data_IF_034467008582
#
_entry.id   IF_034467008582
#
_cell.length_a   1.000
_cell.length_b   1.000
_cell.length_c   1.000
_cell.angle_alpha   90.00
_cell.angle_beta   90.00
_cell.angle_gamma   90.00
#
_symmetry.space_group_name_H-M   'P 1'
#
loop_
_entity.id
_entity.type
_entity.pdbx_description
1 polymer ?
#
# COMPACT_ATOMS: atom_id res chain seq x y z
N UNK A 1 -46.07 -22.08 50.29
CA UNK A 1 -44.84 -22.15 49.77
C UNK A 1 -44.51 -21.16 48.56
N UNK A 2 -44.15 -19.61 49.18
CA UNK A 2 -43.66 -18.37 48.44
C UNK A 2 -42.68 -18.02 48.22
N UNK A 3 -41.67 -18.96 48.25
CA UNK A 3 -39.97 -18.61 47.95
C UNK A 3 -39.46 -18.72 46.61
N UNK A 4 -40.52 -19.15 45.67
CA UNK A 4 -39.42 -19.56 44.46
C UNK A 4 -39.55 -18.72 43.40
N UNK A 5 -40.83 -17.84 43.32
CA UNK A 5 -40.60 -17.27 42.42
C UNK A 5 -39.55 -15.74 42.26
N UNK A 6 -39.19 -15.25 43.29
CA UNK A 6 -38.16 -14.50 43.25
C UNK A 6 -36.98 -14.38 42.64
N UNK A 7 -36.18 -15.75 42.81
CA UNK A 7 -34.80 -16.21 42.25
C UNK A 7 -34.92 -15.97 40.79
N UNK A 8 -35.71 -16.25 39.71
CA UNK A 8 -36.00 -16.15 38.95
C UNK A 8 -35.92 -15.09 37.78
N UNK A 9 -36.29 -14.05 38.30
CA UNK A 9 -36.37 -12.91 37.85
C UNK A 9 -35.67 -12.24 38.00
N UNK A 10 -34.52 -12.37 39.22
CA UNK A 10 -33.09 -12.25 39.00
C UNK A 10 -32.02 -12.50 38.36
N UNK A 11 -31.93 -13.99 38.49
CA UNK A 11 -31.34 -14.39 36.89
C UNK A 11 -31.26 -14.03 35.65
N UNK A 12 -32.40 -13.70 35.40
CA UNK A 12 -33.19 -13.40 33.75
C UNK A 12 -32.13 -11.86 33.81
N UNK A 13 -32.63 -11.12 34.67
CA UNK A 13 -32.06 -9.40 34.77
C UNK A 13 -30.41 -9.31 34.78
N UNK A 14 -30.03 -10.65 35.16
CA UNK A 14 -28.34 -10.44 35.13
C UNK A 14 -28.14 -10.70 33.99
N UNK A 15 -28.39 -11.92 33.24
CA UNK A 15 -28.23 -12.40 31.92
C UNK A 15 -28.52 -11.20 30.52
N UNK A 16 -29.55 -10.22 31.01
CA UNK A 16 -30.05 -9.02 30.04
C UNK A 16 -28.24 -8.07 30.44
N UNK A 17 -28.22 -7.96 31.48
CA UNK A 17 -27.19 -6.82 32.03
C UNK A 17 -25.93 -7.54 31.41
N UNK A 18 -25.42 -8.83 30.85
CA UNK A 18 -24.54 -9.19 30.22
C UNK A 18 -24.68 -8.81 28.74
N UNK A 19 -25.45 -9.14 28.55
CA UNK A 19 -25.51 -9.11 26.79
C UNK A 19 -25.84 -7.59 26.58
N UNK A 20 -25.88 -6.55 27.08
CA UNK A 20 -25.89 -5.54 26.86
C UNK A 20 -24.84 -4.75 26.63
N UNK A 21 -23.84 -5.55 28.11
CA UNK A 21 -22.39 -4.72 27.52
C UNK A 21 -21.23 -5.58 26.38
N UNK A 22 -22.10 -6.38 25.70
CA UNK A 22 -21.05 -7.09 24.75
C UNK A 22 -21.67 -6.26 23.40
N UNK A 23 -22.78 -5.67 23.48
CA UNK A 23 -23.03 -4.46 22.15
C UNK A 23 -22.45 -3.24 22.30
N UNK A 24 -21.72 -2.59 22.98
CA UNK A 24 -21.07 -1.72 22.81
C UNK A 24 -19.54 -2.01 22.57
N UNK A 25 -19.24 -3.17 21.74
CA UNK A 25 -17.69 -2.94 21.02
C UNK A 25 -18.13 -3.09 19.48
N UNK A 26 -18.84 -2.21 19.15
CA UNK A 26 -18.67 -1.72 17.59
C UNK A 26 -17.33 -0.85 17.18
N UNK A 27 -16.32 -1.60 16.65
CA UNK A 27 -15.28 -0.75 16.22
C UNK A 27 -15.59 0.33 15.27
N UNK A 28 -15.58 1.34 15.97
CA UNK A 28 -15.67 2.58 15.44
C UNK A 28 -14.27 3.07 14.93
N UNK A 29 -13.36 2.33 14.28
CA UNK A 29 -12.27 3.07 13.49
C UNK A 29 -12.29 2.21 11.96
N UNK A 30 -13.32 1.84 11.50
CA UNK A 30 -13.23 1.56 10.14
C UNK A 30 -13.58 2.67 9.01
N UNK A 31 -14.03 3.92 9.35
CA UNK A 31 -14.37 4.55 8.13
C UNK A 31 -13.88 5.73 7.80
N UNK A 32 -12.48 5.43 8.67
CA UNK A 32 -11.43 6.46 7.95
C UNK A 32 -10.37 5.90 7.51
N UNK A 33 -10.23 4.34 7.75
CA UNK A 33 -9.13 3.66 7.37
C UNK A 33 -8.52 3.43 6.10
N UNK A 34 -8.69 4.39 4.74
CA UNK A 34 -8.25 4.16 3.77
C UNK A 34 -8.26 5.74 2.97
N UNK A 35 -7.70 5.75 1.94
CA UNK A 35 -7.09 6.94 1.07
C UNK A 35 -8.50 7.19 0.16
N UNK A 36 -8.97 8.19 -0.20
CA UNK A 36 -9.79 8.79 -1.25
C UNK A 36 -8.99 8.73 -2.44
N UNK A 37 -9.71 8.49 -3.79
CA UNK A 37 -9.11 8.96 -4.78
C UNK A 37 -7.97 10.05 -4.80
N UNK A 38 -8.64 11.41 -4.63
CA UNK A 38 -8.38 12.79 -4.37
C UNK A 38 -7.44 13.14 -3.89
N UNK A 39 -7.20 12.89 -2.56
CA UNK A 39 -6.13 12.41 -1.53
C UNK A 39 -4.66 11.78 -2.48
N UNK A 40 -4.65 10.50 -3.10
CA UNK A 40 -3.93 10.15 -3.62
C UNK A 40 -3.47 10.99 -5.09
N UNK A 41 -4.91 11.17 -5.93
CA UNK A 41 -3.86 12.26 -6.76
C UNK A 41 -3.47 13.69 -6.42
N UNK A 42 -3.94 13.95 -5.76
CA UNK A 42 -3.10 15.41 -5.01
C UNK A 42 -1.88 15.27 -4.61
N UNK A 43 -1.45 13.73 -3.50
CA UNK A 43 0.32 13.45 -3.24
C UNK A 43 0.86 13.17 -4.86
N UNK A 44 -0.24 12.89 -5.78
CA UNK A 44 0.31 12.13 -6.84
C UNK A 44 0.92 13.65 -7.76
N UNK A 45 0.24 14.14 -7.90
CA UNK A 45 0.86 15.37 -8.53
C UNK A 45 1.76 16.53 -7.81
N UNK A 46 1.51 16.31 -6.87
CA UNK A 46 2.90 16.91 -5.89
C UNK A 46 3.99 16.89 -5.30
N UNK A 47 3.81 15.06 -6.34
CA UNK A 47 5.23 14.23 -5.90
C UNK A 47 5.82 14.05 -7.27
N UNK A 48 4.96 13.60 -7.95
CA UNK A 48 5.71 13.66 -10.00
C UNK A 48 5.20 14.95 -10.59
N UNK A 49 5.14 16.43 -9.54
CA UNK A 49 5.07 17.36 -10.54
C UNK A 49 3.38 17.64 -11.12
N UNK A 50 3.26 19.00 -11.93
CA UNK A 50 2.21 18.94 -12.52
C UNK A 50 1.81 18.58 -13.80
N UNK A 51 2.66 17.99 -14.29
CA UNK A 51 2.75 17.48 -15.75
C UNK A 51 2.43 16.37 -16.40
N UNK A 52 1.63 15.27 -15.31
CA UNK A 52 1.30 14.32 -15.71
C UNK A 52 -0.57 13.58 -15.30
N UNK A 53 -1.17 13.61 -16.31
CA UNK A 53 -2.28 13.59 -16.70
C UNK A 53 -2.57 12.13 -16.52
N UNK A 54 -1.36 11.80 -17.40
CA UNK A 54 -1.59 10.24 -17.14
C UNK A 54 -1.60 9.54 -16.30
N UNK A 55 -0.85 9.91 -14.79
CA UNK A 55 -0.99 9.33 -13.61
C UNK A 55 -1.92 9.61 -12.97
N UNK A 56 -3.01 10.34 -13.18
CA UNK A 56 -4.46 10.20 -12.34
C UNK A 56 -5.40 9.40 -13.40
N UNK A 57 -4.81 9.13 -14.78
CA UNK A 57 -5.38 7.88 -15.13
C UNK A 57 -5.38 6.37 -14.59
N UNK A 58 -3.85 6.73 -14.58
CA UNK A 58 -3.16 5.06 -13.84
C UNK A 58 -3.74 4.80 -12.35
N UNK A 59 -3.72 6.35 -11.47
CA UNK A 59 -4.36 6.01 -10.03
C UNK A 59 -6.20 5.58 -10.66
N UNK A 60 -6.58 5.82 -11.01
CA UNK A 60 -8.72 6.07 -11.58
C UNK A 60 -8.18 4.49 -11.90
N UNK A 61 -7.47 3.61 -12.75
CA UNK A 61 -7.22 2.35 -12.82
C UNK A 61 -7.21 1.67 -11.87
N UNK A 62 -5.97 2.08 -11.18
CA UNK A 62 -5.93 1.20 -9.90
C UNK A 62 -6.64 1.17 -8.76
N UNK A 63 -7.57 2.34 -8.44
CA UNK A 63 -8.74 2.55 -7.54
C UNK A 63 -9.79 1.53 -8.23
N UNK A 64 -10.41 1.40 -9.56
CA UNK A 64 -11.39 1.08 -10.37
C UNK A 64 -11.18 -0.43 -9.66
N UNK A 65 -10.12 -1.35 -10.10
CA UNK A 65 -9.30 -2.13 -10.19
C UNK A 65 -9.54 -2.84 -8.43
N UNK A 66 -8.88 -2.32 -8.05
CA UNK A 66 -8.37 -2.60 -6.20
C UNK A 66 -9.29 -2.01 -5.35
N UNK A 67 -10.11 -0.54 -5.59
CA UNK A 67 -11.09 0.02 -4.62
C UNK A 67 -9.68 1.24 -3.88
N UNK A 68 -9.73 1.17 -2.27
CA UNK A 68 -9.20 2.23 -1.60
C UNK A 68 -8.16 1.50 -0.94
N UNK A 69 -7.10 2.21 -1.03
CA UNK A 69 -5.68 2.00 -0.49
C UNK A 69 -5.56 2.37 0.91
N UNK A 70 -4.91 1.40 1.77
CA UNK A 70 -4.81 1.93 3.24
C UNK A 70 -3.29 2.23 3.47
N UNK A 71 -2.44 2.41 2.47
CA UNK A 71 -1.15 3.25 2.48
C UNK A 71 -0.78 3.44 1.22
N UNK A 72 0.07 4.18 1.25
CA UNK A 72 0.64 4.96 0.33
C UNK A 72 2.25 5.23 0.42
N UNK A 73 3.11 4.70 -0.42
CA UNK A 73 4.88 5.00 -0.25
C UNK A 73 5.15 6.66 -1.19
N UNK A 74 6.04 7.37 -1.23
CA UNK A 74 6.23 7.87 -1.73
C UNK A 74 7.82 7.67 -2.16
N UNK A 75 8.78 7.58 -2.94
CA UNK A 75 10.05 7.56 -2.93
C UNK A 75 10.18 7.49 -4.47
N UNK A 76 12.54 7.01 -4.64
CA UNK A 76 12.97 7.18 -5.48
C UNK A 76 13.65 6.14 -5.72
N UNK A 77 13.44 5.40 -6.64
CA UNK A 77 14.72 4.25 -7.37
C UNK A 77 15.94 4.92 -7.81
N UNK A 78 17.54 4.66 -7.35
CA UNK A 78 18.34 5.67 -7.61
C UNK A 78 19.50 4.68 -8.16
N UNK A 79 19.91 5.47 -9.09
CA UNK A 79 21.24 5.72 -10.22
C UNK A 79 22.18 4.80 -9.72
N UNK A 80 22.30 4.41 -8.35
CA UNK A 80 23.94 4.01 -7.84
C UNK A 80 24.49 2.70 -8.20
N UNK A 81 23.03 1.56 -8.46
CA UNK A 81 22.92 0.18 -8.60
C UNK A 81 23.08 -0.33 -9.95
N UNK A 82 24.19 0.80 -10.79
CA UNK A 82 24.52 0.19 -12.07
C UNK A 82 24.94 -1.04 -12.22
N UNK A 83 25.44 -1.98 -11.04
CA UNK A 83 26.14 -3.39 -11.32
C UNK A 83 25.48 -4.40 -10.98
N UNK A 84 25.01 -5.17 -11.89
CA UNK A 84 24.75 -6.43 -11.46
C UNK A 84 22.91 -6.43 -11.90
N UNK A 85 21.96 -6.18 -12.61
CA UNK A 85 20.54 -5.70 -12.88
C UNK A 85 19.74 -5.68 -11.47
N UNK A 86 20.02 -4.84 -10.65
CA UNK A 86 19.48 -4.75 -9.63
C UNK A 86 18.73 -3.73 -9.65
N UNK A 87 17.41 -2.83 -9.11
CA UNK A 87 17.17 -1.37 -8.48
C UNK A 87 17.11 -1.01 -6.83
N UNK A 88 17.43 -0.47 -6.40
CA UNK A 88 17.55 0.24 -4.69
C UNK A 88 16.80 1.34 -4.94
N UNK A 89 15.88 1.02 -4.01
CA UNK A 89 14.96 2.08 -3.86
C UNK A 89 15.14 2.88 -2.55
N UNK A 90 14.42 4.08 -2.27
CA UNK A 90 14.27 4.68 -0.52
C UNK A 90 12.86 5.49 -0.36
N UNK A 91 11.82 5.71 0.19
CA UNK A 91 11.26 6.33 0.46
C UNK A 91 10.14 6.00 1.86
N UNK A 92 9.29 6.84 2.00
CA UNK A 92 8.11 7.14 3.00
C UNK A 92 6.87 6.33 2.72
N UNK A 93 6.92 5.40 3.66
CA UNK A 93 4.96 4.51 3.82
C UNK A 93 4.45 5.78 4.78
N UNK A 94 3.02 6.14 4.15
CA UNK A 94 2.37 6.81 4.88
C UNK A 94 1.40 5.93 4.88
N UNK A 95 0.75 6.04 6.03
CA UNK A 95 -0.66 5.49 6.70
C UNK A 95 -1.91 6.24 7.28
N UNK A 96 -2.87 6.01 6.92
CA UNK A 96 -4.01 6.45 7.75
C UNK A 96 -3.76 6.47 9.62
N UNK A 97 -3.70 5.23 9.72
CA UNK A 97 -3.94 4.88 11.20
C UNK A 97 -2.64 4.51 12.14
N UNK A 98 -1.24 4.50 11.03
CA UNK A 98 -0.19 3.53 12.33
C UNK A 98 1.01 5.19 11.64
N UNK A 99 0.76 6.34 11.19
CA UNK A 99 1.76 7.25 11.31
C UNK A 99 2.83 7.28 9.60
N UNK A 100 4.12 7.31 9.43
CA UNK A 100 5.10 7.43 8.53
C UNK A 100 6.07 6.42 8.98
N UNK A 101 6.57 5.78 7.67
CA UNK A 101 7.70 5.04 8.14
C UNK A 101 8.88 4.86 7.45
N UNK A 102 10.07 4.84 7.39
CA UNK A 102 10.94 4.53 5.75
C UNK A 102 10.66 3.00 5.87
N UNK A 103 10.89 3.14 4.31
CA UNK A 103 10.70 2.18 3.29
C UNK A 103 11.86 2.19 3.08
N UNK A 104 12.45 1.04 2.35
CA UNK A 104 13.60 0.24 1.88
C UNK A 104 13.10 -0.41 0.40
N UNK A 105 13.76 -0.46 -0.51
CA UNK A 105 13.47 -1.70 -1.46
C UNK A 105 14.43 -1.88 -2.44
N UNK A 106 14.72 -3.74 -2.92
CA UNK A 106 15.46 -3.92 -3.91
C UNK A 106 14.60 -4.55 -4.39
N UNK A 107 14.96 -4.62 -6.34
CA UNK A 107 14.41 -6.01 -6.82
C UNK A 107 14.62 -5.89 -8.30
N UNK A 108 14.67 -6.77 -9.64
CA UNK A 108 15.30 -6.37 -10.25
C UNK A 108 15.24 -5.52 -11.39
N UNK A 109 15.97 -5.24 -11.71
CA UNK A 109 16.13 -3.98 -13.07
C UNK A 109 16.66 -4.08 -14.78
N UNK A 110 16.14 -3.85 -15.15
CA UNK A 110 16.42 -3.91 -16.68
C UNK A 110 18.06 -3.14 -17.27
N UNK A 111 17.85 -1.96 -16.30
CA UNK A 111 19.62 -1.43 -16.50
C UNK A 111 19.74 -0.50 -17.30
N UNK A 112 18.31 0.35 -18.04
CA UNK A 112 17.97 0.67 -19.38
C UNK A 112 17.28 2.00 -18.48
N UNK A 113 18.32 3.35 -18.31
CA UNK A 113 17.14 4.58 -18.67
C UNK A 113 17.35 5.29 -17.00
N UNK A 114 17.98 5.42 -16.14
CA UNK A 114 17.93 6.28 -14.91
C UNK A 114 18.90 6.97 -15.18
N UNK A 115 18.58 8.61 -15.98
CA UNK A 115 18.95 9.73 -15.46
C UNK A 115 19.76 9.60 -14.51
N UNK A 116 21.04 10.24 -14.32
CA UNK A 116 21.87 10.79 -12.91
C UNK A 116 20.85 10.95 -11.72
N UNK A 117 20.12 11.46 -11.74
CA UNK A 117 18.86 11.62 -10.62
C UNK A 117 18.08 10.66 -10.39
N UNK A 118 18.10 9.34 -10.16
CA UNK A 118 17.14 8.68 -10.80
C UNK A 118 15.73 8.47 -10.77
N UNK A 119 14.41 7.66 -10.73
CA UNK A 119 13.13 7.85 -10.74
C UNK A 119 12.76 7.63 -9.92
N UNK A 120 11.41 8.83 -9.66
CA UNK A 120 10.13 8.91 -8.73
C UNK A 120 9.21 7.52 -8.95
N UNK A 121 8.74 6.94 -8.25
CA UNK A 121 7.80 6.23 -7.58
C UNK A 121 6.92 6.55 -6.60
N UNK A 122 5.28 6.23 -6.79
CA UNK A 122 4.94 6.32 -6.09
C UNK A 122 4.05 4.61 -5.82
N UNK A 123 4.00 3.92 -4.29
CA UNK A 123 2.89 2.77 -4.76
C UNK A 123 1.94 2.84 -3.56
N UNK A 124 0.99 2.43 -3.75
CA UNK A 124 -0.79 2.06 -3.56
C UNK A 124 -0.50 1.07 -2.81
N UNK A 125 -0.79 1.18 -1.42
CA UNK A 125 -0.76 -0.39 -0.33
C UNK A 125 -2.38 -0.30 0.10
N UNK A 126 -2.93 -1.48 -0.20
CA UNK A 126 -4.01 -2.21 -0.22
C UNK A 126 -4.34 -3.14 1.14
N UNK A 127 -5.00 -3.43 1.60
CA UNK A 127 -4.98 -5.09 2.31
C UNK A 127 -3.78 -4.40 3.64
N UNK A 128 -3.34 -3.92 4.23
CA UNK A 128 -2.11 -3.52 5.36
C UNK A 128 -2.72 -3.72 5.91
N UNK A 129 -2.90 -4.52 7.02
CA UNK A 129 -3.72 -4.59 8.28
C UNK A 129 -2.39 -4.32 9.76
N UNK A 130 -0.99 -4.43 9.56
CA UNK A 130 0.17 -3.89 10.01
C UNK A 130 1.46 -3.53 9.49
N UNK A 131 1.67 -2.60 9.68
CA UNK A 131 3.16 -1.99 9.17
C UNK A 131 3.90 -3.17 8.99
N UNK A 132 4.48 -3.75 9.83
CA UNK A 132 5.66 -4.94 9.80
C UNK A 132 5.36 -5.94 8.64
N UNK A 133 3.80 -6.20 8.35
CA UNK A 133 3.64 -7.05 6.75
C UNK A 133 4.17 -6.12 5.70
N UNK A 134 4.60 -4.83 5.61
CA UNK A 134 5.24 -4.05 4.29
C UNK A 134 6.51 -4.85 4.34
N UNK A 135 7.43 -5.05 5.57
CA UNK A 135 9.03 -5.46 5.26
C UNK A 135 8.61 -7.07 4.69
N UNK A 136 7.90 -7.42 3.47
CA UNK A 136 8.10 -8.62 2.93
C UNK A 136 8.53 -8.43 1.51
N UNK A 137 8.52 -9.77 1.00
CA UNK A 137 9.10 -10.10 -0.68
C UNK A 137 7.71 -9.55 -1.21
N UNK A 138 8.03 -9.41 -2.27
CA UNK A 138 6.09 -8.78 -2.96
C UNK A 138 6.62 -9.46 -4.66
N UNK A 139 5.72 -10.70 -5.06
CA UNK A 139 5.83 -11.04 -6.07
C UNK A 139 5.00 -10.33 -7.43
N UNK A 140 5.23 -10.10 -8.41
CA UNK A 140 4.50 -9.65 -9.48
C UNK A 140 3.23 -10.61 -10.13
N UNK A 141 2.09 -10.07 -10.18
CA UNK A 141 1.09 -10.38 -11.14
C UNK A 141 1.23 -10.28 -12.45
N UNK A 142 0.94 -11.64 -13.24
CA UNK A 142 0.78 -11.52 -14.58
C UNK A 142 -0.09 -11.17 -14.75
N UNK A 143 0.25 -10.43 -16.19
CA UNK A 143 -0.83 -9.33 -17.37
C UNK A 143 -1.31 -7.99 -16.77
N UNK A 144 -1.35 -7.79 -15.08
CA UNK A 144 -1.93 -6.32 -14.82
C UNK A 144 -1.26 -5.14 -14.74
N UNK A 145 0.17 -5.38 -15.62
CA UNK A 145 0.26 -4.17 -16.30
C UNK A 145 -0.68 -3.06 -16.89
N UNK A 146 -0.10 -1.69 -16.58
CA UNK A 146 -1.06 -0.86 -17.40
C UNK A 146 -0.43 -0.03 -17.73
N UNK A 147 0.06 0.93 -19.24
CA UNK A 147 0.65 2.35 -19.44
C UNK A 147 -0.42 3.42 -20.24
N UNK A 148 -0.73 4.36 -19.55
CA UNK A 148 -1.47 5.48 -20.13
C UNK A 148 -0.59 6.88 -19.99
N UNK A 149 -0.38 7.45 -21.59
CA UNK A 149 -0.06 8.99 -21.53
C UNK A 149 0.99 9.02 -20.59
N UNK A 150 2.44 7.94 -20.71
CA UNK A 150 3.59 8.34 -19.81
C UNK A 150 3.57 8.04 -18.48
N UNK A 151 2.27 7.46 -17.67
CA UNK A 151 2.00 6.79 -16.64
C UNK A 151 2.39 5.31 -16.81
N UNK A 152 2.34 4.60 -16.09
CA UNK A 152 2.57 3.60 -16.03
C UNK A 152 2.26 2.57 -14.24
N UNK A 153 1.58 1.39 -14.44
CA UNK A 153 1.82 0.30 -13.15
C UNK A 153 1.46 -1.15 -13.24
N UNK A 154 2.27 -1.68 -12.20
CA UNK A 154 2.69 -3.18 -11.97
C UNK A 154 1.69 -3.38 -10.86
N UNK A 155 1.42 -4.73 -10.83
CA UNK A 155 0.65 -5.25 -9.51
C UNK A 155 1.67 -6.29 -8.28
N UNK A 156 2.16 -5.85 -7.42
CA UNK A 156 2.62 -6.95 -6.62
C UNK A 156 2.01 -7.34 -5.35
N UNK A 157 2.18 -8.27 -5.17
CA UNK A 157 1.36 -9.07 -4.11
C UNK A 157 2.16 -9.80 -2.81
N UNK A 158 2.30 -9.62 -1.88
CA UNK A 158 2.76 -10.79 -0.70
C UNK A 158 1.06 -11.03 0.42
N UNK A 159 0.80 -12.44 0.69
CA UNK A 159 -0.21 -12.46 1.46
C UNK A 159 -1.28 -11.88 1.09
N UNK A 160 -1.66 -11.20 1.58
CA UNK A 160 -3.24 -10.06 1.39
C UNK A 160 -3.47 -8.88 1.02
N UNK A 161 -2.17 -8.59 1.03
CA UNK A 161 -1.09 -6.94 0.89
C UNK A 161 -0.69 -6.96 -0.62
N UNK A 162 -1.18 -5.74 -1.37
CA UNK A 162 -1.19 -5.50 -2.63
C UNK A 162 -0.52 -4.50 -2.61
N UNK A 163 0.28 -4.28 -3.43
CA UNK A 163 1.56 -3.03 -3.58
C UNK A 163 1.12 -2.85 -5.52
N UNK A 164 0.82 -1.65 -5.79
CA UNK A 164 0.50 -0.92 -6.73
C UNK A 164 1.78 -0.17 -7.52
N UNK A 165 2.93 0.17 -7.73
CA UNK A 165 4.21 0.72 -8.01
C UNK A 165 3.40 1.48 -9.28
N UNK A 166 3.65 2.85 -9.04
CA UNK A 166 3.56 3.59 -10.62
C UNK A 166 4.50 4.42 -10.88
N UNK A 167 4.88 4.77 -12.03
CA UNK A 167 5.77 5.22 -12.59
C UNK A 167 5.59 6.33 -13.26
N UNK A 168 6.35 7.07 -14.23
CA UNK A 168 6.47 7.98 -15.20
C UNK A 168 7.52 8.09 -16.17
N UNK A 169 7.44 8.55 -17.12
CA UNK A 169 8.43 8.76 -18.51
C UNK A 169 9.09 7.30 -18.69
N UNK A 170 10.12 7.10 -18.52
CA UNK A 170 11.33 5.80 -19.19
C UNK A 170 10.71 4.67 -18.23
N UNK A 171 10.55 5.10 -16.90
CA UNK A 171 10.17 4.33 -16.10
C UNK A 171 8.59 3.41 -15.81
N UNK A 172 7.94 4.89 -16.75
CA UNK A 172 5.96 4.08 -16.93
C UNK A 172 6.29 2.31 -17.81
N UNK A 173 7.37 2.58 -18.81
CA UNK A 173 7.32 1.48 -19.77
C UNK A 173 8.22 -0.02 -19.28
N UNK A 174 9.38 0.33 -18.72
CA UNK A 174 10.45 -0.38 -17.95
C UNK A 174 9.99 -1.19 -16.97
N UNK A 175 9.20 -0.45 -15.80
CA UNK A 175 8.85 -0.84 -14.90
C UNK A 175 7.57 -2.01 -14.88
N UNK A 176 7.08 -1.75 -15.67
CA UNK A 176 5.82 -3.31 -16.45
C UNK A 176 6.47 -4.52 -15.94
N UNK A 177 8.05 -4.81 -15.79
CA UNK A 177 8.47 -6.47 -15.81
C UNK A 177 9.38 -6.41 -14.53
N UNK A 178 8.83 -5.18 -13.78
CA UNK A 178 9.21 -5.82 -12.29
C UNK A 178 8.59 -6.84 -11.90
N UNK A 179 9.35 -7.76 -12.03
CA UNK A 179 8.49 -9.33 -10.92
C UNK A 179 8.29 -9.34 -9.56
N UNK A 180 9.38 -8.84 -8.92
CA UNK A 180 9.98 -9.24 -7.44
C UNK A 180 9.84 -7.89 -6.83
N UNK A 181 9.95 -7.50 -5.49
CA UNK A 181 10.47 -6.70 -4.47
C UNK A 181 10.56 -6.96 -2.96
N UNK A 182 12.02 -6.92 -3.06
CA UNK A 182 11.99 -6.73 -0.84
C UNK A 182 11.73 -5.77 -0.89
N UNK A 183 11.03 -5.76 0.31
CA UNK A 183 11.10 -4.33 0.98
C UNK A 183 11.29 -4.52 2.44
N UNK A 184 12.14 -3.66 2.86
CA UNK A 184 13.08 -3.48 4.25
C UNK A 184 12.73 -2.10 5.08
N UNK A 185 13.10 -2.44 5.98
CA UNK A 185 12.52 -0.98 7.80
C UNK A 185 14.35 -0.70 7.63
N UNK A 186 15.42 -1.43 7.12
CA UNK A 186 16.94 -0.22 6.99
C UNK A 186 17.07 -0.86 5.14
N UNK A 187 18.15 0.32 5.07
CA UNK A 187 18.65 0.09 3.84
C UNK A 187 19.34 -1.51 4.16
N UNK A 188 19.02 -2.07 2.84
CA UNK A 188 20.55 -3.40 2.40
C UNK A 188 20.84 -3.31 0.88
N UNK A 189 22.27 -4.04 0.82
CA UNK A 189 22.42 -4.72 -0.66
C UNK A 189 21.97 -5.61 -1.03
N UNK A 190 21.76 -6.92 0.01
CA UNK A 190 21.33 -7.59 -0.38
C UNK A 190 19.71 -8.12 -0.89
N UNK A 191 19.23 -8.10 -2.33
CA UNK A 191 17.87 -8.12 -2.79
C UNK A 191 17.27 -9.53 -2.74
N UNK A 192 17.66 -10.64 -1.98
CA UNK A 192 17.13 -12.02 -1.23
C UNK A 192 16.65 -11.64 -0.33
#
# INVERSE_FOLDING_TARGET
MQMLAGSFARYLKVLVALAGLMALAQPTQAANAQYSMQEIVDAGHGFFGSTTGGVAKVIEKAFQTYGLPNGYVLGQEGAGAFIAGATYGEGDLYTKNAGQHSLFWQGPSLGIDYGGQGSRVMMLIYNLPDVKLIYSRFGGVSGQAYVVAGAGMTVLKSHNVVIVPIRTGVGARLGVNVGYLKMTRKSTWNPF
#
